data_IF_541443566934
#
_entry.id   IF_541443566934
#
_cell.length_a   1.000
_cell.length_b   1.000
_cell.length_c   1.000
_cell.angle_alpha   90.00
_cell.angle_beta   90.00
_cell.angle_gamma   90.00
#
_symmetry.space_group_name_H-M   'P 1'
#
loop_
_entity.id
_entity.type
_entity.pdbx_description
1 polymer ?
#
# COMPACT_ATOMS: atom_id res chain seq x y z
N UNK A 1 10.87 -15.11 -10.99
CA UNK A 1 10.23 -15.35 -9.20
C UNK A 1 10.24 -14.00 -8.35
N UNK A 2 10.26 -13.18 -8.90
CA UNK A 2 10.06 -11.61 -8.68
C UNK A 2 8.87 -11.29 -8.31
N UNK A 3 8.24 -11.23 -9.44
CA UNK A 3 6.35 -11.06 -9.94
C UNK A 3 6.09 -11.60 -8.44
N UNK A 4 5.62 -13.19 -7.91
CA UNK A 4 4.76 -14.10 -7.63
C UNK A 4 5.45 -13.19 -5.36
N UNK A 5 6.72 -12.79 -5.65
CA UNK A 5 7.01 -12.45 -4.03
C UNK A 5 6.78 -10.86 -4.24
N UNK A 6 6.01 -10.07 -5.10
CA UNK A 6 5.52 -8.61 -4.65
C UNK A 6 3.81 -9.20 -4.69
N UNK A 7 3.37 -9.72 -5.03
CA UNK A 7 2.45 -10.28 -5.17
C UNK A 7 1.53 -11.01 -3.66
N UNK A 8 2.39 -11.98 -3.26
CA UNK A 8 2.68 -12.55 -2.00
C UNK A 8 2.46 -11.47 -0.99
N UNK A 9 3.25 -10.60 -1.15
CA UNK A 9 3.72 -9.54 0.53
C UNK A 9 2.67 -8.04 0.52
N UNK A 10 1.79 -8.18 -0.99
CA UNK A 10 0.93 -7.41 -0.69
C UNK A 10 -0.28 -7.86 -0.87
N UNK A 11 -0.61 -9.62 -0.97
CA UNK A 11 -1.72 -10.31 -0.08
C UNK A 11 -1.64 -10.62 1.29
N UNK A 12 -0.06 -10.30 1.58
CA UNK A 12 0.24 -10.78 3.09
C UNK A 12 -0.17 -9.26 3.77
N UNK A 13 -0.25 -7.95 3.25
CA UNK A 13 -0.59 -6.92 3.53
C UNK A 13 -2.03 -6.29 3.80
N UNK A 14 -2.75 -6.91 2.67
CA UNK A 14 -4.02 -7.14 2.21
C UNK A 14 -4.59 -7.88 3.88
N UNK A 15 -4.19 -9.01 4.17
CA UNK A 15 -5.04 -9.10 5.36
C UNK A 15 -4.40 -8.95 6.90
N UNK A 16 -3.68 -8.03 6.88
CA UNK A 16 -3.20 -7.02 8.04
C UNK A 16 -4.41 -5.89 8.25
N UNK A 17 -4.63 -5.74 6.90
CA UNK A 17 -4.90 -4.23 6.25
C UNK A 17 -6.33 -4.75 7.02
N UNK A 18 -6.84 -5.95 6.33
CA UNK A 18 -8.49 -6.17 6.85
C UNK A 18 -8.66 -6.39 8.61
N UNK A 19 -7.28 -6.98 8.91
CA UNK A 19 -7.42 -6.63 10.48
C UNK A 19 -7.19 -5.28 11.02
N UNK A 20 -6.82 -4.65 10.57
CA UNK A 20 -7.14 -3.07 10.77
C UNK A 20 -8.62 -2.74 10.65
N UNK A 21 -9.03 -2.54 9.71
CA UNK A 21 -10.00 -2.53 9.56
C UNK A 21 -11.03 -2.97 10.31
N UNK A 22 -11.21 -4.24 10.80
CA UNK A 22 -11.76 -5.12 11.72
C UNK A 22 -12.11 -3.92 13.00
N UNK A 23 -10.77 -3.79 13.74
CA UNK A 23 -10.58 -2.72 14.77
C UNK A 23 -10.93 -1.67 14.35
N UNK A 24 -10.65 -1.05 13.23
CA UNK A 24 -10.98 0.62 12.94
C UNK A 24 -12.60 0.42 12.85
N UNK A 25 -13.21 -0.06 12.73
CA UNK A 25 -15.00 -0.70 12.16
C UNK A 25 -15.66 -0.08 13.72
N UNK A 26 -15.07 -1.21 14.63
CA UNK A 26 -15.75 -0.41 16.02
C UNK A 26 -15.84 0.74 16.32
N UNK A 27 -15.00 1.60 16.64
CA UNK A 27 -15.25 2.97 17.18
C UNK A 27 -16.57 3.49 16.14
N UNK A 28 -16.77 3.39 14.98
CA UNK A 28 -17.40 3.88 13.94
C UNK A 28 -19.00 3.56 13.72
N UNK A 29 -18.58 2.33 14.51
CA UNK A 29 -20.11 1.55 14.29
C UNK A 29 -20.34 2.21 15.62
N UNK A 30 -20.11 2.08 16.90
CA UNK A 30 -20.13 2.53 18.39
C UNK A 30 -20.80 3.94 18.13
N UNK A 31 -20.24 4.67 17.44
CA UNK A 31 -20.38 6.06 16.86
C UNK A 31 -22.19 6.34 15.88
N UNK A 32 -22.00 5.89 15.18
CA UNK A 32 -23.02 5.70 14.05
C UNK A 32 -24.54 4.90 14.25
N UNK A 33 -24.21 4.06 15.07
CA UNK A 33 -25.03 2.83 15.80
C UNK A 33 -25.15 1.85 14.71
N UNK A 34 -26.16 0.99 15.03
CA UNK A 34 -26.10 -0.45 13.90
C UNK A 34 -27.40 -0.14 12.63
N UNK A 35 -27.17 -0.32 11.65
CA UNK A 35 -28.11 0.28 11.03
C UNK A 35 -27.20 1.44 9.68
N UNK A 36 -26.36 1.74 10.25
CA UNK A 36 -25.62 3.11 9.07
C UNK A 36 -25.24 2.86 7.70
N UNK A 37 -25.50 1.03 7.17
CA UNK A 37 -25.31 1.01 5.81
C UNK A 37 -26.50 0.76 5.43
N UNK A 38 -27.43 1.05 5.82
CA UNK A 38 -28.72 1.79 5.14
C UNK A 38 -28.88 2.92 4.51
N UNK A 39 -27.75 3.65 5.03
CA UNK A 39 -28.00 4.82 4.73
C UNK A 39 -27.15 5.60 3.63
N UNK A 40 -27.24 5.86 2.59
CA UNK A 40 -26.42 6.11 1.52
C UNK A 40 -24.75 6.78 1.74
N UNK A 41 -25.31 8.13 2.72
CA UNK A 41 -24.41 9.20 3.56
C UNK A 41 -23.67 8.80 4.15
N UNK A 42 -23.61 7.66 5.11
CA UNK A 42 -23.31 7.01 6.30
C UNK A 42 -22.07 5.93 5.37
N UNK A 43 -22.79 5.32 4.86
CA UNK A 43 -22.14 4.19 4.03
C UNK A 43 -20.62 4.63 3.30
N UNK A 44 -20.94 5.84 2.18
CA UNK A 44 -19.89 6.47 1.96
C UNK A 44 -19.07 7.11 3.20
N UNK A 45 -19.46 7.82 3.98
CA UNK A 45 -18.54 7.90 4.67
C UNK A 45 -17.68 6.56 5.43
N UNK A 46 -18.15 5.71 5.79
CA UNK A 46 -17.25 4.51 6.11
C UNK A 46 -16.36 4.16 5.11
N UNK A 47 -16.47 4.60 4.12
CA UNK A 47 -15.73 4.08 3.12
C UNK A 47 -14.65 5.11 2.97
N UNK A 48 -15.03 6.09 3.00
CA UNK A 48 -13.91 7.43 3.12
C UNK A 48 -13.23 7.02 4.05
N UNK A 49 -13.65 6.78 5.33
CA UNK A 49 -12.89 6.38 6.51
C UNK A 49 -12.15 5.28 6.63
N UNK A 50 -12.30 4.24 5.99
CA UNK A 50 -11.58 3.19 5.62
C UNK A 50 -10.27 3.18 4.73
N UNK A 51 -10.64 3.91 3.80
CA UNK A 51 -9.85 4.35 2.67
C UNK A 51 -8.79 5.42 3.21
N UNK A 52 -8.82 6.16 3.98
CA UNK A 52 -8.24 7.33 5.16
C UNK A 52 -7.64 6.60 5.80
N UNK A 53 -7.71 5.29 6.61
CA UNK A 53 -7.09 4.42 7.58
C UNK A 53 -6.37 3.53 6.82
N UNK A 54 -6.81 2.93 5.15
CA UNK A 54 -5.67 2.22 4.73
C UNK A 54 -4.45 2.96 4.07
N UNK A 55 -4.95 4.85 3.40
CA UNK A 55 -3.81 5.61 3.39
C UNK A 55 -3.08 5.65 4.30
N UNK A 56 -3.19 6.06 5.49
CA UNK A 56 -2.51 6.36 6.93
C UNK A 56 -1.43 5.25 6.51
N UNK A 57 -2.12 4.22 7.00
CA UNK A 57 -1.27 2.66 7.15
C UNK A 57 -0.07 2.47 6.16
N UNK A 58 -0.63 2.67 5.20
CA UNK A 58 0.10 2.01 3.91
C UNK A 58 1.26 3.53 3.62
N UNK A 59 1.19 4.40 4.13
CA UNK A 59 1.97 5.95 3.96
C UNK A 59 2.73 5.82 4.62
N UNK A 60 2.57 5.85 6.27
CA UNK A 60 3.58 5.91 7.33
C UNK A 60 4.51 4.29 7.18
N UNK A 61 4.34 3.40 7.02
CA UNK A 61 5.30 1.99 6.05
C UNK A 61 6.34 2.40 5.02
N UNK A 62 5.76 3.12 4.40
CA UNK A 62 6.64 3.59 3.16
C UNK A 62 7.34 4.98 3.17
N UNK A 63 6.89 5.78 3.95
CA UNK A 63 7.53 6.80 3.94
C UNK A 63 9.26 6.97 5.24
N UNK A 64 8.32 6.16 6.67
CA UNK A 64 9.58 5.68 7.60
C UNK A 64 10.51 4.59 7.09
N UNK A 65 10.58 3.25 6.53
CA UNK A 65 11.16 2.65 5.78
C UNK A 65 11.27 2.20 4.59
N UNK A 66 10.34 2.84 3.91
CA UNK A 66 10.01 1.70 2.48
C UNK A 66 9.54 0.31 2.36
N UNK A 67 9.59 -0.14 3.67
CA UNK A 67 8.78 -1.76 4.10
C UNK A 67 7.73 -1.46 4.71
N UNK A 68 6.50 -1.95 4.31
CA UNK A 68 5.50 -2.76 4.87
C UNK A 68 6.37 -3.94 5.07
N UNK A 69 5.13 -4.54 6.36
CA UNK A 69 5.12 -5.70 7.17
C UNK A 69 5.17 -7.27 5.86
N UNK A 70 4.09 -7.14 5.34
CA UNK A 70 4.15 -7.73 4.01
C UNK A 70 5.44 -7.72 3.04
N UNK A 71 5.96 -6.69 2.68
CA UNK A 71 7.01 -6.51 1.58
C UNK A 71 8.50 -6.91 3.11
N UNK A 72 8.13 -6.76 3.84
CA UNK A 72 9.50 -7.45 4.98
C UNK A 72 9.84 -8.95 4.87
N UNK A 73 8.63 -9.36 5.09
CA UNK A 73 8.04 -11.01 4.95
C UNK A 73 8.99 -11.49 3.41
N UNK A 74 9.12 -10.80 2.52
CA UNK A 74 9.84 -11.15 1.60
C UNK A 74 11.05 -10.71 1.19
N UNK A 75 12.11 -10.16 2.29
CA UNK A 75 12.77 -9.28 1.73
C UNK A 75 12.70 -7.82 0.85
N UNK A 76 11.75 -7.42 0.76
CA UNK A 76 11.28 -6.42 -0.28
C UNK A 76 11.17 -5.27 -0.01
N UNK A 77 12.15 -3.94 -0.60
CA UNK A 77 11.17 -2.94 -0.11
C UNK A 77 11.01 -1.66 -1.30
N UNK A 78 10.35 -0.61 -1.03
CA UNK A 78 9.94 0.22 -1.75
C UNK A 78 11.25 1.27 -2.05
N UNK A 79 11.91 1.85 -3.00
CA UNK A 79 12.88 2.95 -2.93
C UNK A 79 12.03 3.84 -3.70
N UNK A 80 12.64 5.15 -4.16
CA UNK A 80 12.30 6.22 -5.13
C UNK A 80 13.62 5.68 -5.89
N UNK A 81 13.20 6.26 -7.44
CA UNK A 81 14.55 5.71 -8.08
C UNK A 81 15.44 5.81 -8.14
N UNK A 82 16.09 6.97 -7.44
CA UNK A 82 17.26 7.45 -6.89
C UNK A 82 17.99 6.90 -5.41
N UNK A 83 16.90 5.42 -5.23
CA UNK A 83 18.02 5.10 -4.44
C UNK A 83 17.56 5.41 -2.72
N UNK A 84 17.01 6.63 -2.69
CA UNK A 84 16.43 6.86 -1.37
C UNK A 84 14.92 6.71 -0.97
N UNK A 85 14.72 6.78 0.48
CA UNK A 85 13.35 6.57 1.22
C UNK A 85 12.27 7.40 0.50
N UNK A 86 10.92 7.02 0.26
CA UNK A 86 10.02 7.82 -0.07
C UNK A 86 9.35 8.55 0.73
N UNK A 87 9.85 10.15 -0.06
CA UNK A 87 9.46 10.92 0.46
C UNK A 87 7.34 10.98 0.45
N UNK A 88 6.85 11.59 1.43
CA UNK A 88 5.60 12.37 1.36
C UNK A 88 4.39 12.40 0.12
N UNK A 89 5.41 13.21 -0.58
CA UNK A 89 4.78 13.71 -2.09
C UNK A 89 4.87 12.20 -2.76
N UNK A 90 5.66 11.63 -3.21
CA UNK A 90 6.09 10.22 -3.75
C UNK A 90 4.78 8.85 -3.48
N UNK A 91 4.60 9.01 -1.75
CA UNK A 91 3.68 8.24 -1.20
C UNK A 91 2.10 8.69 -1.35
N UNK A 92 1.62 10.04 -2.12
CA UNK A 92 0.28 10.44 -1.90
C UNK A 92 0.55 9.92 -3.78
N UNK A 93 1.47 9.93 -4.72
CA UNK A 93 1.18 9.94 -5.79
C UNK A 93 0.73 8.69 -6.02
N UNK A 94 1.84 7.72 -5.30
CA UNK A 94 1.32 6.16 -5.53
C UNK A 94 0.07 5.95 -4.67
N UNK A 95 -0.17 6.21 -4.03
CA UNK A 95 -1.63 5.90 -3.36
C UNK A 95 -2.62 6.04 -3.91
N UNK A 96 -2.61 7.73 -4.91
CA UNK A 96 -3.93 7.86 -5.19
C UNK A 96 -3.71 7.18 -7.17
N UNK A 97 -2.37 6.93 -7.83
CA UNK A 97 -2.39 6.34 -9.11
C UNK A 97 -2.81 5.04 -8.77
N UNK A 98 -2.29 4.20 -7.61
CA UNK A 98 -2.67 3.05 -7.33
C UNK A 98 -4.41 2.95 -7.22
N UNK A 99 -5.19 3.93 -6.73
CA UNK A 99 -6.73 3.48 -6.71
C UNK A 99 -6.74 3.67 -7.98
N UNK A 100 -6.39 5.03 -8.99
CA UNK A 100 -6.70 4.93 -10.04
C UNK A 100 -6.89 4.26 -11.06
N UNK A 101 -5.44 3.37 -11.42
CA UNK A 101 -5.12 2.47 -12.09
C UNK A 101 -5.43 1.18 -11.61
N UNK A 102 -6.16 0.68 -10.18
CA UNK A 102 -6.61 -0.73 -10.08
C UNK A 102 -7.40 -1.02 -10.70
N UNK A 103 -7.53 -2.27 -11.64
CA UNK A 103 -6.32 -3.37 -11.40
C UNK A 103 -5.28 -3.03 -12.36
N UNK A 104 -5.62 -2.28 -13.72
CA UNK A 104 -4.86 -2.08 -14.64
C UNK A 104 -3.32 -2.07 -14.35
N UNK A 105 -2.95 -1.30 -13.42
CA UNK A 105 -1.74 -1.26 -12.88
C UNK A 105 -0.70 -2.56 -12.64
N UNK A 106 -1.32 -3.70 -12.20
CA UNK A 106 -0.65 -4.57 -12.02
C UNK A 106 -0.42 -5.35 -13.04
N UNK A 107 -0.72 -5.18 -14.29
CA UNK A 107 -0.62 -6.02 -15.69
C UNK A 107 0.84 -5.12 -15.73
N UNK A 108 1.37 -4.26 -15.39
CA UNK A 108 2.63 -3.49 -15.77
C UNK A 108 3.77 -4.44 -15.27
N UNK A 109 3.72 -5.51 -14.00
CA UNK A 109 4.19 -6.18 -13.46
C UNK A 109 4.72 -7.62 -14.48
N UNK A 110 3.77 -8.04 -15.05
CA UNK A 110 3.98 -9.22 -16.18
C UNK A 110 4.12 -8.68 -17.22
N UNK A 111 3.90 -7.61 -18.15
CA UNK A 111 3.65 -7.51 -19.63
C UNK A 111 5.05 -6.26 -19.70
N UNK A 112 5.27 -5.74 -18.57
CA UNK A 112 6.28 -4.30 -18.76
C UNK A 112 7.36 -4.26 -18.96
N UNK A 113 8.75 -3.85 -19.79
CA UNK A 113 9.99 -4.22 -19.80
C UNK A 113 10.78 -4.25 -18.83
N UNK A 114 9.96 -3.31 -17.49
CA UNK A 114 10.72 -3.09 -16.32
C UNK A 114 10.01 -3.98 -15.52
N UNK A 115 8.96 -5.15 -15.56
CA UNK A 115 8.69 -5.77 -14.93
C UNK A 115 8.20 -4.94 -13.28
N UNK A 116 7.56 -3.63 -13.32
CA UNK A 116 6.96 -2.99 -12.13
C UNK A 116 5.77 -2.72 -12.55
N UNK A 117 5.19 -2.10 -12.01
CA UNK A 117 3.17 -1.89 -11.42
C UNK A 117 3.28 -0.29 -11.97
N UNK A 118 2.41 -0.09 -12.65
CA UNK A 118 2.50 1.49 -13.14
C UNK A 118 2.18 2.44 -12.51
N UNK A 119 1.33 2.05 -11.38
CA UNK A 119 1.69 3.20 -10.04
C UNK A 119 3.20 3.22 -9.24
N UNK A 120 3.90 2.16 -9.65
CA UNK A 120 5.75 2.63 -9.47
C UNK A 120 5.97 3.32 -9.89
N UNK A 121 5.92 2.94 -11.35
CA UNK A 121 6.86 3.92 -12.31
C UNK A 121 6.14 5.50 -12.45
N UNK A 122 4.78 5.97 -12.36
CA UNK A 122 4.48 7.40 -12.07
C UNK A 122 4.78 7.94 -10.52
N UNK A 123 4.58 7.26 -9.59
CA UNK A 123 4.95 7.46 -8.51
C UNK A 123 7.09 7.79 -8.64
N UNK A 124 7.47 7.43 -9.55
CA UNK A 124 9.12 7.44 -9.51
C UNK A 124 9.61 5.99 -8.34
N UNK A 125 9.07 5.27 -8.11
CA UNK A 125 9.63 4.69 -7.05
C UNK A 125 9.23 3.29 -7.73
N UNK A 126 10.50 2.49 -7.21
CA UNK A 126 11.16 0.78 -7.72
C UNK A 126 11.16 -0.37 -6.30
N UNK A 127 10.41 -1.46 -6.44
CA UNK A 127 10.84 -2.63 -5.31
C UNK A 127 11.70 -3.05 -5.85
N UNK A 128 12.46 -2.85 -4.96
CA UNK A 128 13.99 -3.79 -4.73
C UNK A 128 14.34 -4.67 -3.96
N UNK A 129 15.07 -6.18 -4.23
CA UNK A 129 15.34 -6.66 -2.92
C UNK A 129 16.10 -5.85 -1.82
N UNK A 130 15.74 -6.10 -0.80
CA UNK A 130 16.46 -5.88 0.22
C UNK A 130 18.05 -6.81 0.80
N UNK A 131 18.68 -6.49 -0.22
CA UNK A 131 20.12 -6.68 -0.03
C UNK A 131 20.30 -6.85 1.51
N UNK A 132 20.94 -7.61 2.62
CA UNK A 132 21.45 -6.93 3.79
C UNK A 132 22.68 -5.72 3.40
N UNK A 133 22.07 -4.71 3.70
CA UNK A 133 23.27 -3.97 4.54
C UNK A 133 24.31 -4.16 4.89
N UNK A 134 25.57 -4.73 4.32
CA UNK A 134 27.04 -4.58 5.07
C UNK A 134 26.93 -3.33 5.47
N UNK A 135 26.79 -2.86 6.78
CA UNK A 135 27.62 -1.15 7.11
C UNK A 135 28.45 -1.23 6.92
N UNK A 136 28.97 -0.42 5.72
CA UNK A 136 30.22 -0.16 5.25
C UNK A 136 31.21 0.08 6.21
N UNK A 137 32.31 -0.67 6.46
CA UNK A 137 33.13 -0.52 7.55
C UNK A 137 33.40 1.19 7.53
#
# INVERSE_FOLDING_TARGET
>A
MRPFKIIFAFLYDLLLLCAVWFVAAIPFVIWQGPGFEKETVKLVAFQVYLLAITYVYLSYFWVLNGQTPGLRVWHLQILRQDGYIMTRHNANLRFLTGILLFPIGWLGLFIGPQKQTLQDLLAQTKIVPTQKTEPNQ
#
